data_IF_696938295892
#
_entry.id   IF_696938295892
#
_cell.length_a   1.000
_cell.length_b   1.000
_cell.length_c   1.000
_cell.angle_alpha   90.00
_cell.angle_beta   90.00
_cell.angle_gamma   90.00
#
_symmetry.space_group_name_H-M   'P 1'
#
loop_
_entity.id
_entity.type
_entity.pdbx_description
1 polymer ?
#
# COMPACT_ATOMS: atom_id res chain seq x y z
N UNK A 1 -39.93 25.76 7.71
CA UNK A 1 -40.16 24.47 6.58
C UNK A 1 -39.15 24.06 6.10
N UNK A 2 -37.91 23.25 6.68
CA UNK A 2 -36.62 23.37 5.27
C UNK A 2 -37.74 22.22 4.23
N UNK A 3 -37.67 22.48 2.59
CA UNK A 3 -38.20 22.09 2.02
C UNK A 3 -37.33 20.73 1.69
N UNK A 4 -38.01 19.46 1.43
CA UNK A 4 -37.36 18.16 1.11
C UNK A 4 -36.08 18.35 -0.03
N UNK A 5 -36.04 19.38 -0.42
CA UNK A 5 -34.78 20.18 -1.42
C UNK A 5 -33.47 20.51 -0.72
N UNK A 6 -33.40 21.66 0.05
CA UNK A 6 -33.15 21.92 0.97
C UNK A 6 -32.24 20.89 1.92
N UNK A 7 -32.90 19.72 2.54
CA UNK A 7 -32.51 18.78 3.19
C UNK A 7 -31.93 17.85 2.31
N UNK A 8 -32.05 17.86 1.26
CA UNK A 8 -31.13 16.64 0.17
C UNK A 8 -30.36 17.55 -0.29
N UNK A 9 -29.91 18.53 -0.42
CA UNK A 9 -28.77 19.68 -0.94
C UNK A 9 -27.67 19.37 0.72
N UNK A 10 -28.41 19.52 1.19
CA UNK A 10 -27.64 19.75 2.76
C UNK A 10 -27.10 18.44 2.94
N UNK A 11 -27.96 17.10 3.01
CA UNK A 11 -27.40 15.87 3.08
C UNK A 11 -26.37 15.63 1.78
N UNK A 12 -26.47 15.93 0.50
CA UNK A 12 -25.89 15.86 -0.08
C UNK A 12 -24.35 16.88 0.44
N UNK A 13 -24.55 17.75 0.24
CA UNK A 13 -23.21 18.98 1.28
C UNK A 13 -22.30 18.07 1.86
N UNK A 14 -23.04 17.50 3.29
CA UNK A 14 -22.69 16.21 3.97
C UNK A 14 -21.26 15.37 3.79
N UNK A 15 -22.39 14.90 2.70
CA UNK A 15 -21.57 13.71 2.37
C UNK A 15 -20.38 14.14 1.58
N UNK A 16 -20.45 14.87 0.59
CA UNK A 16 -19.40 15.41 -0.07
C UNK A 16 -18.23 15.92 1.05
N UNK A 17 -18.45 16.45 1.48
CA UNK A 17 -17.62 16.73 3.03
C UNK A 17 -16.78 15.98 3.83
N UNK A 18 -17.65 14.72 3.82
CA UNK A 18 -17.15 13.51 4.43
C UNK A 18 -15.57 12.68 3.49
N UNK A 19 -16.52 12.93 2.05
CA UNK A 19 -16.02 11.95 1.18
C UNK A 19 -14.74 13.00 0.30
N UNK A 20 -13.71 13.89 0.17
CA UNK A 20 -13.54 14.86 -0.12
C UNK A 20 -12.66 14.16 -1.67
N UNK A 21 -12.90 13.03 -1.70
CA UNK A 21 -12.33 12.18 -2.99
C UNK A 21 -13.43 12.20 -4.31
N UNK A 22 -14.64 12.30 -3.45
CA UNK A 22 -15.91 12.14 -4.74
C UNK A 22 -16.16 13.63 -4.86
N UNK A 23 -15.72 14.29 -4.09
CA UNK A 23 -16.06 16.37 -4.32
C UNK A 23 -14.94 16.38 -5.42
N UNK A 24 -13.87 16.00 -5.02
CA UNK A 24 -12.56 16.14 -6.12
C UNK A 24 -12.88 15.35 -7.66
N UNK A 25 -13.65 14.53 -7.47
CA UNK A 25 -14.33 13.63 -9.00
C UNK A 25 -15.50 14.71 -9.57
N UNK A 26 -16.64 14.80 -8.56
CA UNK A 26 -17.59 15.56 -9.13
C UNK A 26 -17.16 17.33 -9.86
N UNK A 27 -16.50 18.06 -9.10
CA UNK A 27 -15.54 19.46 -9.64
C UNK A 27 -14.83 18.78 -10.73
N UNK A 28 -14.06 17.66 -10.64
CA UNK A 28 -13.32 17.17 -12.41
C UNK A 28 -14.81 17.17 -13.25
N UNK A 29 -16.00 16.07 -12.93
CA UNK A 29 -16.78 16.30 -14.40
C UNK A 29 -17.82 17.49 -14.34
N UNK A 30 -17.48 18.12 -13.63
CA UNK A 30 -18.33 20.01 -14.19
C UNK A 30 -17.45 20.58 -14.59
N UNK A 31 -16.06 20.42 -14.40
CA UNK A 31 -15.18 20.91 -15.27
C UNK A 31 -14.64 20.59 -16.39
N UNK A 32 -14.74 19.16 -17.01
CA UNK A 32 -14.67 18.45 -18.26
C UNK A 32 -16.17 19.06 -19.05
N UNK A 33 -17.00 18.87 -18.39
CA UNK A 33 -18.27 19.26 -18.78
C UNK A 33 -18.11 21.30 -19.35
N UNK A 34 -17.53 21.50 -19.09
CA UNK A 34 -17.34 23.32 -18.91
C UNK A 34 -16.01 23.43 -19.77
N UNK A 35 -15.09 22.37 -19.99
CA UNK A 35 -14.41 22.42 -21.00
C UNK A 35 -14.37 22.33 -22.60
N UNK A 36 -15.90 21.68 -22.39
CA UNK A 36 -16.54 21.67 -24.14
C UNK A 36 -16.93 22.79 -24.32
N UNK A 37 -17.19 23.78 -23.50
CA UNK A 37 -17.75 25.38 -23.63
C UNK A 37 -16.44 26.07 -23.79
N UNK A 38 -15.45 26.02 -22.97
CA UNK A 38 -13.66 26.73 -22.80
C UNK A 38 -12.53 25.90 -22.47
N UNK A 39 -11.63 26.40 -23.02
CA UNK A 39 -10.63 25.09 -22.76
C UNK A 39 -9.41 26.01 -21.39
N UNK A 40 -10.14 26.70 -20.89
CA UNK A 40 -10.04 27.69 -19.58
C UNK A 40 -10.17 26.77 -18.49
N UNK A 41 -10.89 25.87 -18.57
CA UNK A 41 -11.24 25.10 -17.35
C UNK A 41 -10.37 23.44 -17.84
N UNK A 42 -9.33 23.26 -18.90
CA UNK A 42 -8.34 22.41 -18.52
C UNK A 42 -8.06 21.83 -17.54
N UNK A 43 -7.35 23.10 -17.32
CA UNK A 43 -6.08 22.66 -15.93
C UNK A 43 -6.91 22.59 -14.56
N UNK A 44 -8.41 23.18 -14.44
CA UNK A 44 -8.83 23.02 -13.34
C UNK A 44 -9.54 21.47 -13.61
N UNK A 45 -10.10 20.95 -14.48
CA UNK A 45 -10.41 19.05 -14.76
C UNK A 45 -8.96 18.28 -14.90
N UNK A 46 -7.80 18.81 -14.96
CA UNK A 46 -6.90 17.57 -14.78
C UNK A 46 -6.56 17.98 -13.11
N UNK A 47 -5.81 18.66 -12.29
CA UNK A 47 -5.86 18.73 -11.52
C UNK A 47 -6.97 18.36 -10.45
N UNK A 48 -8.43 18.34 -10.49
CA UNK A 48 -9.04 17.87 -9.74
C UNK A 48 -9.19 16.15 -9.81
N UNK A 49 -9.14 15.86 -11.43
CA UNK A 49 -8.92 14.39 -11.57
C UNK A 49 -7.89 13.67 -11.34
N UNK A 50 -6.50 14.51 -11.22
CA UNK A 50 -5.56 13.13 -10.86
C UNK A 50 -5.73 13.57 -9.73
N UNK A 51 -6.02 14.91 -8.70
CA UNK A 51 -6.04 14.94 -6.99
C UNK A 51 -7.33 13.97 -6.80
N UNK A 52 -8.76 13.65 -7.34
CA UNK A 52 -9.57 12.68 -6.70
C UNK A 52 -8.95 11.16 -6.95
N UNK A 53 -7.91 11.14 -8.13
CA UNK A 53 -7.26 9.76 -8.48
C UNK A 53 -6.17 9.42 -7.29
N UNK A 54 -5.35 10.17 -7.24
CA UNK A 54 -4.30 10.08 -6.08
C UNK A 54 -4.82 9.75 -4.69
N UNK A 55 -5.85 10.66 -4.13
CA UNK A 55 -6.49 10.22 -2.92
C UNK A 55 -7.38 8.99 -2.61
N UNK A 56 -7.99 8.55 -3.69
CA UNK A 56 -8.76 6.97 -3.96
C UNK A 56 -7.57 6.11 -3.65
N UNK A 57 -6.38 6.33 -4.26
CA UNK A 57 -5.55 5.47 -4.69
C UNK A 57 -5.10 5.05 -3.18
N UNK A 58 -4.85 6.83 -2.37
CA UNK A 58 -4.16 7.09 -1.11
C UNK A 58 -5.27 6.46 0.33
N UNK A 59 -6.84 6.30 -0.14
CA UNK A 59 -7.84 5.24 0.60
C UNK A 59 -7.39 4.27 0.76
N UNK A 60 -7.29 3.78 -0.44
CA UNK A 60 -7.20 2.22 -0.47
C UNK A 60 -5.86 1.61 0.08
N UNK A 61 -4.51 2.11 -0.24
CA UNK A 61 -3.75 2.13 0.52
C UNK A 61 -3.89 1.83 2.26
N UNK A 62 -3.77 3.46 2.84
CA UNK A 62 -4.68 3.47 4.29
C UNK A 62 -5.68 2.36 4.53
N UNK A 63 -6.18 1.56 3.96
CA UNK A 63 -6.67 0.64 4.14
C UNK A 63 -5.92 -0.58 4.94
N UNK A 64 -4.92 -1.13 3.67
CA UNK A 64 -4.06 -1.90 4.36
C UNK A 64 -3.24 -1.53 4.97
N UNK A 65 -2.70 -0.75 5.13
CA UNK A 65 -1.37 -0.08 5.69
C UNK A 65 -1.74 0.81 6.35
N UNK A 66 -1.07 0.67 7.76
CA UNK A 66 -1.32 1.29 9.11
C UNK A 66 0.08 2.88 9.21
N UNK A 67 -0.07 3.91 9.87
CA UNK A 67 0.92 4.68 10.01
C UNK A 67 1.62 5.13 8.85
N UNK A 68 1.01 5.32 7.67
CA UNK A 68 1.44 5.75 6.27
C UNK A 68 1.60 7.71 6.64
N UNK A 69 2.34 7.96 5.84
CA UNK A 69 2.38 9.25 6.80
C UNK A 69 1.51 10.73 5.83
N UNK A 70 0.82 9.69 4.77
CA UNK A 70 0.52 10.85 3.85
C UNK A 70 -1.14 10.10 3.64
N UNK A 71 -2.21 11.01 4.07
CA UNK A 71 -3.65 10.47 4.42
C UNK A 71 -4.13 11.67 2.76
N UNK A 72 -3.60 13.02 2.17
CA UNK A 72 -4.58 12.95 1.30
C UNK A 72 -3.25 14.19 0.55
N UNK A 73 -3.56 14.29 -0.86
CA UNK A 73 -2.71 15.60 -1.55
C UNK A 73 -3.67 16.51 -1.93
N UNK A 74 -3.06 17.67 -1.76
CA UNK A 74 -3.35 18.63 -2.96
C UNK A 74 -2.72 19.03 -4.02
N UNK A 75 -3.31 19.14 -4.96
CA UNK A 75 -2.45 19.25 -6.21
C UNK A 75 -2.64 21.31 -6.98
N UNK A 76 -1.44 21.38 -7.27
CA UNK A 76 -1.39 23.13 -7.66
C UNK A 76 -0.60 23.24 -8.95
N UNK A 77 -1.48 24.27 -9.66
CA UNK A 77 -0.42 24.75 -10.80
C UNK A 77 0.20 25.77 -10.59
N UNK A 78 1.42 25.81 -10.82
CA UNK A 78 2.65 26.94 -10.91
C UNK A 78 3.19 27.85 -11.81
N UNK A 79 3.25 29.23 -11.80
CA UNK A 79 3.88 29.59 -13.08
C UNK A 79 5.20 29.58 -12.75
N UNK A 80 5.90 29.65 -13.97
CA UNK A 80 7.45 29.07 -14.51
C UNK A 80 8.15 29.87 -13.56
N UNK A 81 7.83 31.56 -14.02
CA UNK A 81 8.98 32.78 -13.38
C UNK A 81 9.32 32.89 -12.19
N UNK A 82 8.77 32.12 -10.85
CA UNK A 82 9.12 32.36 -9.72
C UNK A 82 10.11 30.72 -9.02
N UNK A 83 11.09 30.59 -9.29
CA UNK A 83 11.45 29.78 -8.90
C UNK A 83 12.16 29.47 -7.75
N UNK A 84 11.38 27.75 -6.98
CA UNK A 84 13.01 26.97 -6.31
C UNK A 84 12.80 25.70 -6.39
N UNK A 85 13.46 24.93 -6.13
CA UNK A 85 13.50 23.48 -6.39
C UNK A 85 13.17 23.08 -5.00
N UNK A 86 13.45 23.27 -3.58
CA UNK A 86 13.03 23.04 -2.85
C UNK A 86 11.47 23.30 -2.30
N UNK A 87 10.83 23.88 -3.66
CA UNK A 87 9.04 23.74 -3.31
C UNK A 87 8.30 22.62 -3.70
N UNK A 88 8.96 21.65 -3.19
CA UNK A 88 8.14 20.16 -3.64
C UNK A 88 6.80 20.40 -2.59
N UNK A 89 7.22 20.70 -1.57
CA UNK A 89 6.21 20.33 -0.14
C UNK A 89 6.23 21.84 0.19
N UNK A 90 4.74 22.43 0.10
CA UNK A 90 3.94 23.68 0.92
C UNK A 90 3.53 23.27 1.69
N UNK A 91 3.10 23.87 3.37
CA UNK A 91 2.28 23.03 4.18
C UNK A 91 1.49 21.59 3.98
N UNK A 92 2.74 21.05 3.92
CA UNK A 92 2.34 19.05 3.77
C UNK A 92 1.51 19.00 2.44
N UNK A 93 1.38 19.59 1.59
CA UNK A 93 0.93 19.79 0.06
C UNK A 93 1.74 19.47 -0.92
N UNK A 94 1.59 18.62 -1.47
CA UNK A 94 2.86 17.68 -2.67
C UNK A 94 2.30 18.84 -3.95
N UNK A 95 3.32 19.62 -3.72
CA UNK A 95 3.19 20.35 -5.37
C UNK A 95 3.76 19.82 -6.63
N UNK A 96 2.85 19.41 -7.29
CA UNK A 96 3.33 18.67 -8.50
C UNK A 96 3.07 19.65 -9.95
N UNK A 97 4.06 20.16 -10.27
CA UNK A 97 4.91 20.91 -11.82
C UNK A 97 3.87 19.81 -12.83
N UNK A 98 2.90 20.46 -13.47
CA UNK A 98 2.45 19.85 -14.79
C UNK A 98 2.58 20.86 -15.73
N UNK A 99 3.03 20.17 -16.76
CA UNK A 99 3.22 20.31 -18.24
C UNK A 99 2.25 21.24 -19.03
N UNK A 100 2.23 22.53 -19.31
CA UNK A 100 1.07 22.43 -20.40
C UNK A 100 1.70 22.02 -21.81
N UNK A 101 1.49 20.81 -21.72
CA UNK A 101 1.23 19.54 -22.67
C UNK A 101 0.19 19.36 -23.43
N UNK A 102 -0.60 19.44 -24.95
CA UNK A 102 -1.37 18.63 -25.34
C UNK A 102 -1.43 17.27 -24.56
N UNK A 103 -0.74 16.70 -24.17
CA UNK A 103 -0.93 15.20 -23.97
C UNK A 103 -1.14 15.13 -22.74
N UNK A 104 -2.51 14.80 -22.02
CA UNK A 104 -2.93 14.64 -20.68
C UNK A 104 -2.39 13.83 -19.89
N UNK A 105 -2.14 12.62 -21.14
CA UNK A 105 -1.77 10.90 -20.04
C UNK A 105 -0.38 11.03 -19.69
N UNK A 106 0.64 11.85 -20.82
CA UNK A 106 1.78 11.92 -20.31
C UNK A 106 2.18 12.85 -18.49
N UNK A 107 1.20 14.34 -18.88
CA UNK A 107 0.99 14.65 -17.56
C UNK A 107 0.46 13.82 -16.17
N UNK A 108 -0.71 12.96 -16.65
CA UNK A 108 -0.81 11.96 -15.30
C UNK A 108 0.28 11.14 -14.68
N UNK A 109 0.96 10.64 -15.59
CA UNK A 109 2.04 9.39 -14.97
C UNK A 109 2.95 10.35 -14.75
N UNK A 110 3.84 11.74 -15.20
CA UNK A 110 4.83 11.99 -14.35
C UNK A 110 4.20 12.62 -12.68
N UNK A 111 2.88 13.02 -12.81
CA UNK A 111 2.63 13.79 -11.68
C UNK A 111 2.27 12.07 -10.40
N UNK A 112 2.02 11.03 -11.32
CA UNK A 112 1.35 9.71 -10.54
C UNK A 112 3.17 9.69 -9.89
N UNK A 113 4.13 8.97 -10.86
CA UNK A 113 5.77 8.88 -10.38
C UNK A 113 6.01 9.72 -9.53
N UNK A 114 6.48 11.52 -9.88
CA UNK A 114 6.32 12.27 -8.67
C UNK A 114 5.93 11.66 -7.16
N UNK A 115 4.63 11.88 -7.12
CA UNK A 115 4.13 11.53 -6.17
C UNK A 115 4.23 10.14 -5.33
N UNK A 116 4.52 9.23 -5.91
CA UNK A 116 4.89 7.79 -5.54
C UNK A 116 6.25 8.13 -4.94
N UNK A 117 6.96 8.88 -5.64
CA UNK A 117 8.41 8.97 -5.59
C UNK A 117 8.82 10.41 -4.41
N UNK A 118 8.20 11.04 -4.06
CA UNK A 118 8.14 11.85 -2.96
C UNK A 118 7.82 11.17 -1.69
N UNK A 119 6.31 11.05 -1.81
CA UNK A 119 5.40 10.48 -0.77
C UNK A 119 5.67 8.83 -0.69
N UNK A 120 5.59 8.04 -1.37
CA UNK A 120 5.49 6.45 -0.74
C UNK A 120 6.56 6.07 -0.07
N UNK A 121 6.22 5.67 1.26
CA UNK A 121 7.82 5.45 2.08
C UNK A 121 8.87 6.54 2.22
N UNK A 122 8.72 7.21 2.56
CA UNK A 122 9.56 8.48 2.49
C UNK A 122 9.95 8.37 3.37
N UNK A 123 10.39 7.92 4.78
CA UNK A 123 11.22 7.36 5.56
C UNK A 123 11.54 6.50 5.19
N UNK A 124 11.27 5.42 5.17
CA UNK A 124 12.05 4.14 4.75
C UNK A 124 12.85 4.43 3.43
N UNK A 125 12.36 4.72 2.09
CA UNK A 125 13.10 5.14 0.86
C UNK A 125 14.62 6.04 1.43
N UNK A 126 15.24 7.00 2.04
CA UNK A 126 16.29 7.50 2.79
C UNK A 126 17.12 6.43 3.36
N UNK A 127 16.80 5.41 3.49
CA UNK A 127 17.97 4.26 4.44
C UNK A 127 17.89 3.09 3.65
N UNK A 128 17.14 2.86 2.42
CA UNK A 128 17.24 1.76 1.37
C UNK A 128 18.13 2.02 0.44
N UNK A 129 18.56 0.91 -0.51
CA UNK A 129 19.44 1.31 -1.63
C UNK A 129 18.27 2.09 -2.65
N UNK A 130 19.47 2.32 -3.82
CA UNK A 130 19.12 3.27 -4.64
C UNK A 130 17.79 2.11 -5.68
N UNK A 131 18.64 1.15 -5.85
CA UNK A 131 17.83 0.21 -6.74
C UNK A 131 16.53 -0.53 -6.13
N UNK A 132 16.71 -0.53 -4.86
CA UNK A 132 15.03 -1.05 -4.31
C UNK A 132 14.29 0.34 -4.21
N UNK A 133 14.18 1.71 -3.86
CA UNK A 133 13.70 3.01 -3.90
C UNK A 133 12.97 2.79 -4.79
N UNK A 134 14.03 2.78 -6.31
CA UNK A 134 13.70 3.16 -7.58
C UNK A 134 12.55 1.72 -8.61
N UNK A 135 13.01 0.40 -7.93
CA UNK A 135 11.78 -0.25 -8.14
C UNK A 135 10.64 -0.41 -7.47
N UNK A 136 10.77 -0.10 -6.11
CA UNK A 136 9.53 0.07 -5.49
C UNK A 136 8.16 1.21 -6.31
N UNK A 137 9.28 2.26 -6.48
CA UNK A 137 8.44 3.50 -6.46
C UNK A 137 7.79 3.23 -8.49
N UNK A 138 8.77 2.62 -8.88
CA UNK A 138 8.07 1.79 -10.22
C UNK A 138 6.97 1.12 -10.25
N UNK A 139 7.06 0.23 -9.16
CA UNK A 139 6.03 -1.08 -8.99
C UNK A 139 4.84 -0.37 -8.53
N UNK A 140 4.83 0.41 -7.42
CA UNK A 140 3.80 1.27 -6.48
C UNK A 140 3.12 2.23 -7.90
N UNK A 141 3.67 2.81 -9.14
CA UNK A 141 3.43 3.34 -10.03
C UNK A 141 2.64 2.69 -10.98
N UNK A 142 3.18 1.69 -11.26
CA UNK A 142 2.55 0.53 -12.03
C UNK A 142 0.97 0.05 -11.47
N UNK A 143 1.16 -0.32 -10.04
CA UNK A 143 0.14 -0.77 -9.39
C UNK A 143 -1.13 0.29 -9.50
N UNK A 144 -0.80 1.50 -9.02
CA UNK A 144 -1.73 2.77 -9.21
C UNK A 144 -2.51 2.67 -10.72
N UNK A 145 -1.68 2.70 -11.63
CA UNK A 145 -2.12 2.83 -13.14
C UNK A 145 -2.61 1.79 -13.97
N UNK A 146 -2.17 0.66 -13.31
CA UNK A 146 -2.72 -0.48 -14.21
C UNK A 146 -4.24 -0.73 -14.24
N UNK A 147 -4.67 -0.01 -13.43
CA UNK A 147 -6.38 0.26 -13.81
C UNK A 147 -7.05 1.20 -14.35
N UNK A 148 -6.01 1.65 -14.75
CA UNK A 148 -6.59 3.30 -15.90
C UNK A 148 -6.55 2.77 -17.42
N UNK A 149 -6.82 3.83 -18.24
CA UNK A 149 -6.63 3.59 -19.83
C UNK A 149 -5.67 3.12 -19.78
N UNK A 150 -5.27 2.35 -20.92
CA UNK A 150 -4.88 1.57 -21.90
C UNK A 150 -3.21 2.53 -22.19
N UNK A 151 -4.43 3.54 -22.75
CA UNK A 151 -2.95 4.40 -23.45
C UNK A 151 -1.92 5.51 -22.31
N UNK A 152 -2.70 5.08 -20.91
CA UNK A 152 -2.07 6.41 -20.11
C UNK A 152 -0.88 5.24 -19.38
N UNK A 153 -1.02 3.57 -19.25
CA UNK A 153 -0.35 2.93 -19.03
C UNK A 153 1.00 2.43 -19.79
N UNK A 154 0.48 2.78 -21.16
CA UNK A 154 1.43 2.81 -22.50
C UNK A 154 2.70 3.69 -22.27
N UNK A 155 1.90 5.03 -21.75
CA UNK A 155 2.80 5.88 -21.55
C UNK A 155 3.67 5.90 -21.03
N UNK A 156 3.14 5.40 -19.47
CA UNK A 156 4.43 4.53 -18.26
C UNK A 156 5.16 4.05 -18.38
N UNK A 157 4.78 3.00 -19.50
CA UNK A 157 5.90 1.76 -19.73
C UNK A 157 6.90 2.32 -20.62
N UNK A 158 6.43 3.17 -22.03
CA UNK A 158 7.43 3.70 -22.95
C UNK A 158 8.26 4.75 -22.29
N UNK A 159 7.76 5.66 -21.56
CA UNK A 159 8.19 6.91 -21.06
C UNK A 159 9.14 6.30 -19.55
N UNK A 160 8.77 5.87 -19.06
CA UNK A 160 9.99 5.17 -17.54
C UNK A 160 10.43 3.76 -17.11
N UNK A 161 8.92 2.89 -17.50
CA UNK A 161 9.62 1.84 -17.71
C UNK A 161 10.89 0.94 -18.19
N UNK A 162 10.55 1.19 -19.32
CA UNK A 162 11.67 0.71 -20.92
C UNK A 162 13.47 1.01 -20.20
N UNK A 163 13.14 2.32 -20.09
CA UNK A 163 14.71 2.47 -19.26
C UNK A 163 15.36 2.19 -18.18
N UNK A 164 14.22 2.10 -17.21
CA UNK A 164 14.39 1.50 -15.97
C UNK A 164 14.82 0.02 -15.69
N UNK A 165 14.00 -0.73 -16.68
CA UNK A 165 13.73 -2.42 -16.96
C UNK A 165 15.53 -2.58 -17.81
N UNK A 166 16.00 -2.03 -18.06
CA UNK A 166 17.33 -2.16 -18.58
C UNK A 166 18.47 -2.53 -17.47
N UNK A 167 18.07 -2.31 -16.29
CA UNK A 167 18.89 -2.68 -14.86
C UNK A 167 18.36 -3.44 -14.15
N UNK A 168 19.21 -4.83 -14.51
CA UNK A 168 18.40 -6.66 -14.23
C UNK A 168 18.36 -6.67 -12.54
N UNK A 169 18.83 -5.63 -11.36
CA UNK A 169 18.39 -5.49 -9.98
C UNK A 169 17.00 -5.02 -9.95
N UNK A 170 16.42 -4.03 -11.00
CA UNK A 170 15.48 -3.41 -11.04
C UNK A 170 14.22 -4.22 -11.73
N UNK A 171 14.32 -4.72 -12.58
CA UNK A 171 13.74 -5.87 -13.33
C UNK A 171 13.71 -6.91 -12.25
N UNK A 172 14.11 -7.28 -11.57
CA UNK A 172 14.53 -8.85 -11.11
C UNK A 172 13.30 -8.19 -9.51
N UNK A 173 13.64 -6.93 -8.85
CA UNK A 173 12.67 -6.78 -8.21
C UNK A 173 11.07 -6.34 -8.44
N UNK A 174 11.31 -5.73 -9.74
CA UNK A 174 9.89 -6.06 -9.98
C UNK A 174 8.96 -7.43 -9.86
N UNK A 175 9.91 -8.03 -10.61
CA UNK A 175 9.09 -9.09 -11.34
C UNK A 175 8.40 -10.03 -9.19
N UNK A 176 9.54 -9.54 -8.73
CA UNK A 176 9.11 -10.35 -7.31
C UNK A 176 8.19 -9.31 -6.46
N UNK A 177 8.23 -8.27 -6.96
CA UNK A 177 6.93 -7.40 -6.40
C UNK A 177 5.47 -7.36 -6.92
N UNK A 178 5.18 -8.25 -8.04
CA UNK A 178 4.24 -8.63 -8.46
C UNK A 178 3.81 -9.84 -8.64
N UNK A 179 4.89 -10.98 -8.07
CA UNK A 179 4.58 -12.17 -7.53
C UNK A 179 3.65 -11.58 -5.68
N UNK A 180 4.24 -11.11 -5.21
CA UNK A 180 4.04 -10.76 -3.66
C UNK A 180 2.36 -9.99 -4.07
N UNK A 181 2.24 -8.50 -4.80
CA UNK A 181 0.95 -8.33 -4.88
C UNK A 181 0.14 -9.72 -5.24
N UNK A 182 0.35 -10.58 -5.90
CA UNK A 182 -0.35 -11.60 -6.95
C UNK A 182 -1.35 -12.25 -5.21
N UNK A 183 0.12 -12.48 -4.23
CA UNK A 183 -0.12 -13.40 -3.05
C UNK A 183 -0.96 -12.42 -2.50
N UNK A 184 -1.51 -11.21 -2.51
CA UNK A 184 -2.18 -10.26 -1.73
C UNK A 184 -1.45 -9.24 -0.54
N UNK A 185 -0.46 -9.53 -0.63
CA UNK A 185 0.97 -9.07 0.75
C UNK A 185 1.63 -7.86 0.51
N UNK A 186 1.38 -8.05 -1.10
CA UNK A 186 2.46 -6.49 -1.25
C UNK A 186 1.89 -5.23 -0.17
N UNK A 187 1.29 -4.74 -0.12
CA UNK A 187 0.79 -3.80 0.44
C UNK A 187 0.76 -3.89 2.05
N UNK A 188 -0.46 -5.15 2.92
CA UNK A 188 -0.67 -5.21 3.76
C UNK A 188 0.47 -5.73 4.47
N UNK A 189 1.70 -6.20 4.16
CA UNK A 189 2.85 -6.74 4.80
C UNK A 189 4.23 -6.51 4.28
N UNK A 190 4.36 -6.68 3.15
CA UNK A 190 6.00 -5.63 2.77
C UNK A 190 5.46 -3.74 2.71
N UNK A 191 4.92 -3.31 2.84
CA UNK A 191 4.91 -1.77 2.85
C UNK A 191 4.38 -1.65 3.86
N UNK A 192 3.96 -2.07 5.03
CA UNK A 192 3.86 -2.32 6.21
C UNK A 192 4.77 -2.20 6.94
N UNK A 193 5.64 -3.20 6.88
CA UNK A 193 7.22 -3.40 7.48
C UNK A 193 8.25 -2.52 7.10
N UNK A 194 7.96 -2.20 5.78
CA UNK A 194 9.15 -1.15 5.42
C UNK A 194 8.52 0.59 6.28
N UNK A 195 7.38 1.05 6.69
CA UNK A 195 6.44 1.84 6.65
C UNK A 195 7.00 1.49 8.45
N UNK A 196 7.49 0.32 9.44
CA UNK A 196 7.53 0.48 10.60
C UNK A 196 9.20 0.35 10.38
N UNK A 197 9.43 -0.36 9.57
CA UNK A 197 10.94 0.31 9.10
C UNK A 197 11.43 1.72 9.68
N UNK A 198 10.68 2.61 8.38
CA UNK A 198 11.38 3.80 8.26
C UNK A 198 10.74 4.66 9.59
N UNK A 199 9.77 4.29 10.67
CA UNK A 199 9.76 4.87 11.87
C UNK A 199 10.75 4.42 12.70
N UNK A 200 11.36 3.11 12.46
CA UNK A 200 12.79 2.96 13.77
C UNK A 200 13.83 3.31 13.21
N UNK A 201 14.35 3.79 12.04
CA UNK A 201 15.15 4.29 11.31
C UNK A 201 15.61 6.00 11.08
N UNK A 202 14.48 6.54 11.11
CA UNK A 202 14.34 8.05 10.98
C UNK A 202 14.70 8.61 11.87
N UNK A 203 15.72 9.37 11.69
CA UNK A 203 16.51 10.65 12.30
C UNK A 203 17.62 9.87 13.33
N UNK A 204 18.06 8.75 13.10
CA UNK A 204 19.25 7.90 13.61
C UNK A 204 19.98 7.67 12.60
N UNK A 205 21.80 7.65 13.39
CA UNK A 205 22.54 7.19 12.17
C UNK A 205 22.36 6.07 12.31
N UNK A 206 22.16 5.50 11.06
CA UNK A 206 22.20 3.96 10.95
C UNK A 206 23.39 3.25 9.99
N UNK A 207 23.86 1.90 9.67
CA UNK A 207 24.76 1.35 9.12
C UNK A 207 23.63 1.43 8.01
N UNK A 208 23.28 1.71 6.39
CA UNK A 208 22.50 1.68 5.41
C UNK A 208 22.81 0.24 4.49
N UNK A 209 24.16 -0.08 5.30
CA UNK A 209 24.07 -1.51 4.64
C UNK A 209 23.60 -2.36 5.34
N UNK A 210 23.88 -2.78 6.12
CA UNK A 210 22.63 -3.48 7.14
C UNK A 210 21.38 -3.35 6.96
N UNK A 211 20.55 -2.26 6.38
CA UNK A 211 18.98 -1.87 6.03
C UNK A 211 18.81 -2.79 4.56
N UNK A 212 20.11 -2.18 3.50
CA UNK A 212 19.72 -3.17 2.32
C UNK A 212 19.65 -4.48 2.08
N UNK A 213 20.27 -5.00 2.97
CA UNK A 213 20.75 -7.01 3.39
C UNK A 213 19.14 -6.92 3.80
N UNK A 214 18.19 -6.58 5.06
CA UNK A 214 18.07 -6.75 5.98
C UNK A 214 16.53 -6.54 4.75
N UNK A 215 16.05 -5.51 3.94
CA UNK A 215 15.19 -5.22 2.94
C UNK A 215 15.13 -6.20 1.89
N UNK A 216 16.41 -6.79 2.05
CA UNK A 216 16.68 -7.70 0.73
C UNK A 216 16.36 -9.05 0.65
N UNK A 217 16.82 -9.45 2.14
CA UNK A 217 16.37 -10.27 2.64
C UNK A 217 14.62 -10.35 3.17
N UNK A 218 14.19 -9.64 3.40
CA UNK A 218 12.61 -9.20 3.87
C UNK A 218 11.88 -9.82 2.25
N UNK A 219 12.22 -9.12 1.18
CA UNK A 219 11.48 -9.02 -0.11
C UNK A 219 11.72 -10.68 -0.74
N UNK A 220 12.87 -11.01 -0.55
CA UNK A 220 13.03 -12.58 -0.76
C UNK A 220 12.39 -13.65 -0.25
N UNK A 221 12.28 -13.14 1.13
CA UNK A 221 11.34 -14.05 1.80
C UNK A 221 10.02 -14.23 1.44
N UNK A 222 9.47 -12.88 1.53
CA UNK A 222 7.83 -12.71 0.90
C UNK A 222 7.73 -13.25 -0.45
N UNK A 223 8.90 -13.56 -0.93
CA UNK A 223 8.79 -13.77 -2.54
C UNK A 223 8.63 -15.56 -2.41
N UNK A 224 9.21 -15.74 -1.42
CA UNK A 224 9.40 -17.42 -1.43
C UNK A 224 7.95 -17.31 -0.71
N UNK A 225 7.25 -16.84 0.25
CA UNK A 225 6.04 -17.03 0.57
C UNK A 225 4.55 -17.08 -0.38
N UNK A 226 4.94 -16.09 -1.02
CA UNK A 226 4.05 -16.33 -2.95
C UNK A 226 4.06 -17.65 -3.31
N UNK A 227 5.00 -17.87 -3.73
CA UNK A 227 5.64 -18.99 -4.34
C UNK A 227 5.36 -20.43 -3.65
N UNK A 228 4.89 -20.38 -2.36
CA UNK A 228 4.75 -21.33 -1.93
C UNK A 228 3.60 -22.52 -2.60
N UNK A 229 3.49 -23.68 -2.24
CA UNK A 229 2.12 -24.67 -2.45
C UNK A 229 1.53 -24.61 -1.37
N UNK A 230 -0.24 -24.70 -1.25
CA UNK A 230 -0.96 -24.62 -0.29
C UNK A 230 -0.48 -26.05 0.49
N UNK A 231 0.28 -26.90 0.86
CA UNK A 231 0.28 -27.87 1.44
C UNK A 231 1.76 -27.59 2.17
N UNK A 232 2.45 -26.25 2.35
CA UNK A 232 3.92 -26.33 2.92
C UNK A 232 3.63 -25.34 3.97
N UNK A 233 3.53 -26.34 5.32
CA UNK A 233 3.08 -25.20 6.54
C UNK A 233 4.29 -24.33 7.14
N UNK A 234 5.35 -24.39 6.78
CA UNK A 234 6.71 -24.25 7.68
C UNK A 234 7.21 -22.54 6.96
N UNK A 235 6.55 -21.58 7.33
CA UNK A 235 7.29 -20.31 7.18
C UNK A 235 8.01 -19.59 8.46
N UNK A 236 9.24 -19.23 8.25
CA UNK A 236 10.04 -19.59 9.77
C UNK A 236 9.89 -18.23 10.20
N UNK A 237 9.84 -17.68 11.18
CA UNK A 237 9.63 -16.10 11.77
C UNK A 237 10.72 -15.53 10.79
N UNK A 238 10.72 -13.85 10.61
CA UNK A 238 11.76 -13.19 9.97
C UNK A 238 11.98 -12.50 11.17
N UNK A 239 13.10 -12.66 11.90
CA UNK A 239 14.13 -12.11 12.34
C UNK A 239 14.83 -11.25 12.10
N UNK A 240 14.80 -9.77 11.59
CA UNK A 240 15.88 -8.72 11.56
C UNK A 240 16.46 -8.17 12.63
N UNK A 241 17.14 -6.94 12.21
CA UNK A 241 17.28 -6.00 13.40
C UNK A 241 16.77 -4.73 13.48
N UNK A 242 15.54 -4.55 12.44
CA UNK A 242 14.73 -3.98 12.57
C UNK A 242 13.21 -4.54 11.69
N UNK A 243 12.71 -5.44 11.41
CA UNK A 243 12.14 -6.11 10.82
C UNK A 243 12.06 -7.50 11.57
N UNK A 244 10.91 -7.52 12.45
CA UNK A 244 11.07 -8.85 13.38
C UNK A 244 9.15 -9.08 13.30
N UNK A 245 8.95 -10.62 12.10
CA UNK A 245 7.53 -10.65 12.27
C UNK A 245 7.42 -11.92 12.09
N UNK A 246 6.14 -12.23 12.19
CA UNK A 246 6.02 -13.96 12.08
C UNK A 246 4.65 -14.00 10.99
N UNK A 247 4.87 -14.72 10.10
CA UNK A 247 3.72 -15.20 9.13
C UNK A 247 2.94 -16.65 9.59
N UNK A 248 1.57 -16.95 10.10
CA UNK A 248 1.12 -18.29 10.27
C UNK A 248 -0.06 -17.93 9.72
N UNK A 249 -0.28 -19.22 9.07
CA UNK A 249 -1.31 -19.79 8.35
C UNK A 249 -2.31 -20.56 8.99
N UNK A 250 -3.74 -19.63 9.43
CA UNK A 250 -4.94 -20.65 10.09
C UNK A 250 -5.87 -20.90 8.86
N UNK A 251 -6.74 -21.98 9.73
CA UNK A 251 -7.92 -22.60 9.39
C UNK A 251 -7.60 -22.94 7.93
N UNK A 252 -6.46 -24.41 7.56
CA UNK A 252 -6.36 -25.66 6.77
C UNK A 252 -8.05 -26.21 6.72
N UNK A 253 -8.54 -26.35 6.11
CA UNK A 253 -10.12 -27.06 6.41
C UNK A 253 -9.60 -28.47 7.27
N UNK A 254 -8.98 -28.88 6.40
CA UNK A 254 -8.30 -30.16 6.95
C UNK A 254 -7.79 -30.24 8.53
N UNK A 255 -7.17 -29.40 8.75
CA UNK A 255 -6.63 -28.61 10.19
C UNK A 255 -7.62 -28.72 11.02
N UNK A 256 -8.55 -27.87 10.17
CA UNK A 256 -9.75 -27.40 11.16
C UNK A 256 -10.58 -28.58 11.83
N UNK A 257 -10.60 -29.15 10.80
CA UNK A 257 -12.08 -30.30 11.26
C UNK A 257 -11.20 -31.49 12.37
N UNK A 258 -9.62 -31.96 12.08
CA UNK A 258 -9.13 -32.87 13.02
C UNK A 258 -8.51 -32.71 13.64
N UNK A 259 -7.98 -31.35 13.91
CA UNK A 259 -6.96 -30.73 15.20
C UNK A 259 -7.50 -29.82 16.12
N UNK A 260 -8.62 -29.17 15.61
CA UNK A 260 -9.25 -27.93 16.48
C UNK A 260 -8.51 -27.51 16.60
N UNK A 261 -8.63 -25.98 17.49
CA UNK A 261 -8.45 -24.71 17.51
C UNK A 261 -7.57 -24.85 18.45
N UNK A 262 -7.26 -26.05 19.07
CA UNK A 262 -5.64 -25.64 20.33
C UNK A 262 -4.55 -26.00 19.37
N UNK A 263 -4.33 -26.28 18.63
CA UNK A 263 -3.03 -26.85 17.61
C UNK A 263 -2.89 -24.83 17.28
N UNK A 264 -3.87 -24.47 16.75
CA UNK A 264 -3.49 -23.40 16.50
C UNK A 264 -3.00 -22.23 17.65
N UNK A 265 -3.73 -22.26 18.71
CA UNK A 265 -3.57 -21.51 19.46
C UNK A 265 -1.81 -21.87 20.15
N UNK A 266 -1.41 -23.32 20.62
CA UNK A 266 -0.19 -23.40 21.06
C UNK A 266 0.83 -23.18 19.62
N UNK A 267 0.47 -22.95 18.39
CA UNK A 267 1.41 -22.31 17.51
C UNK A 267 1.75 -21.05 17.60
N UNK A 268 0.38 -19.53 17.66
CA UNK A 268 0.27 -18.44 17.90
C UNK A 268 1.43 -18.42 19.51
N UNK A 269 0.99 -19.35 20.59
CA UNK A 269 1.81 -18.71 21.52
C UNK A 269 3.79 -19.32 21.42
N UNK A 270 3.87 -20.50 20.49
CA UNK A 270 5.12 -20.37 20.49
C UNK A 270 5.95 -19.33 19.54
N UNK A 271 5.00 -18.37 18.78
CA UNK A 271 6.02 -17.27 18.22
C UNK A 271 7.27 -16.67 19.00
N UNK A 272 7.89 -16.38 18.63
CA UNK A 272 8.84 -15.73 19.30
C UNK A 272 8.38 -14.09 19.83
N UNK A 273 8.64 -14.47 21.10
CA UNK A 273 8.04 -12.90 21.78
C UNK A 273 8.42 -11.85 21.26
N UNK A 274 10.50 -11.64 21.08
CA UNK A 274 11.00 -10.61 20.08
C UNK A 274 10.25 -10.63 18.98
N UNK A 275 9.21 -11.15 18.22
CA UNK A 275 8.56 -10.34 17.34
C UNK A 275 7.88 -9.00 17.67
N UNK A 276 7.77 -8.35 16.39
CA UNK A 276 6.76 -7.22 16.62
C UNK A 276 5.23 -6.93 16.35
N UNK A 277 5.12 -7.99 14.92
CA UNK A 277 4.31 -8.01 14.29
C UNK A 277 3.74 -9.32 14.17
N UNK A 278 2.32 -10.21 13.85
CA UNK A 278 2.04 -10.91 13.49
C UNK A 278 1.23 -11.00 12.48
N UNK A 279 1.38 -11.99 11.31
CA UNK A 279 0.13 -11.70 10.37
C UNK A 279 -0.48 -13.17 10.81
N UNK A 280 -1.27 -13.46 10.72
CA UNK A 280 -2.76 -14.74 10.88
C UNK A 280 -3.07 -14.43 9.65
N UNK A 281 -2.70 -15.71 8.44
CA UNK A 281 -3.29 -15.20 7.23
C UNK A 281 -4.57 -16.62 7.13
N UNK A 282 -5.77 -16.60 6.64
CA UNK A 282 -6.61 -18.03 6.19
C UNK A 282 -7.47 -17.51 5.10
N UNK A 283 -8.33 -18.46 4.65
CA UNK A 283 -9.56 -18.13 4.18
C UNK A 283 -10.82 -17.53 4.35
N UNK A 284 -11.15 -16.65 4.09
CA UNK A 284 -11.99 -15.77 4.29
C UNK A 284 -12.98 -16.77 5.02
N UNK A 285 -13.80 -17.99 4.92
CA UNK A 285 -14.65 -18.45 5.43
C UNK A 285 -14.43 -18.60 6.89
N UNK A 286 -13.03 -18.86 7.14
CA UNK A 286 -12.17 -19.15 8.11
C UNK A 286 -12.47 -17.71 9.22
N UNK A 287 -12.77 -16.68 9.07
CA UNK A 287 -12.56 -15.26 9.80
C UNK A 287 -13.49 -15.54 11.31
N UNK A 288 -14.28 -16.13 11.98
CA UNK A 288 -15.11 -16.18 12.93
C UNK A 288 -13.99 -17.12 13.71
N UNK A 289 -13.63 -18.57 12.83
CA UNK A 289 -12.68 -19.54 13.74
C UNK A 289 -11.06 -18.70 14.24
N UNK A 290 -10.72 -17.75 13.39
CA UNK A 290 -9.18 -16.96 13.52
C UNK A 290 -9.44 -16.09 14.57
N UNK A 291 -10.76 -15.44 14.68
CA UNK A 291 -11.14 -14.32 15.52
C UNK A 291 -11.15 -15.22 16.82
N UNK A 292 -11.99 -16.39 17.06
CA UNK A 292 -11.73 -17.69 18.13
C UNK A 292 -10.92 -18.06 18.90
N UNK A 293 -9.79 -18.12 17.75
CA UNK A 293 -8.59 -18.66 18.35
C UNK A 293 -7.67 -17.62 19.00
N UNK A 294 -7.65 -16.08 18.38
CA UNK A 294 -7.19 -15.15 19.00
C UNK A 294 -7.55 -14.87 19.97
N UNK A 295 -9.08 -14.58 20.31
CA UNK A 295 -9.68 -14.46 22.04
C UNK A 295 -9.58 -15.27 22.54
N UNK A 296 -8.52 -16.66 22.50
CA UNK A 296 -8.32 -17.38 23.69
C UNK A 296 -6.85 -17.38 23.63
N UNK A 297 -6.08 -16.71 22.99
CA UNK A 297 -4.82 -16.45 23.64
C UNK A 297 -4.37 -14.96 23.49
N UNK A 298 -5.16 -13.72 22.93
CA UNK A 298 -4.53 -12.75 23.37
C UNK A 298 -4.24 -12.38 24.77
N UNK A 299 -4.74 -12.53 25.86
CA UNK A 299 -4.06 -12.36 27.29
C UNK A 299 -3.07 -12.78 27.27
N UNK A 300 -2.19 -14.10 26.69
CA UNK A 300 -1.22 -14.58 26.78
C UNK A 300 0.09 -14.35 25.88
N UNK A 301 -0.25 -13.76 24.83
CA UNK A 301 0.69 -13.22 23.63
C UNK A 301 1.38 -12.00 23.85
N UNK A 302 0.04 -10.88 24.28
CA UNK A 302 0.60 -9.68 24.43
C UNK A 302 0.43 -8.75 23.05
N UNK A 303 -0.16 -9.16 22.06
CA UNK A 303 -0.71 -8.31 20.67
C UNK A 303 -2.12 -8.26 21.01
N UNK A 304 -1.93 -7.74 20.18
CA UNK A 304 -3.30 -6.22 19.39
C UNK A 304 -4.20 -6.83 18.60
N UNK A 305 -5.12 -6.64 17.56
CA UNK A 305 -5.24 -6.18 16.59
C UNK A 305 -4.79 -5.01 16.12
N UNK A 306 -3.93 -4.88 14.88
CA UNK A 306 -4.15 -3.81 14.71
C UNK A 306 -5.13 -2.99 13.27
N UNK A 307 -5.17 -4.29 12.85
CA UNK A 307 -6.39 -3.97 11.35
C UNK A 307 -6.79 -5.74 11.25
N UNK A 308 -7.50 -5.35 10.45
CA UNK A 308 -8.32 -6.98 9.61
C UNK A 308 -9.16 -6.68 8.65
N UNK A 309 -8.64 -7.58 7.24
CA UNK A 309 -9.55 -7.28 6.17
C UNK A 309 -9.24 -8.65 5.45
N UNK A 310 -10.64 -8.70 4.48
CA UNK A 310 -10.05 -10.02 3.69
C UNK A 310 -10.16 -9.25 2.29
N UNK A 311 -9.31 -10.18 1.30
CA UNK A 311 -8.42 -9.89 -0.15
C UNK A 311 -8.75 -10.97 -1.21
N UNK A 312 -8.43 -10.64 -1.81
CA UNK A 312 -8.20 -11.59 -3.40
C UNK A 312 -7.27 -12.31 -3.36
N UNK A 313 -6.18 -13.25 -3.68
CA UNK A 313 -4.99 -13.55 -4.11
C UNK A 313 -5.09 -14.71 -4.68
N UNK A 314 -3.53 -14.32 -5.79
CA UNK A 314 -3.10 -15.82 -6.55
C UNK A 314 -2.21 -16.53 -5.95
N UNK A 315 -2.42 -17.74 -5.00
CA UNK A 315 -1.59 -18.46 -4.70
C UNK A 315 -1.13 -19.94 -5.42
N UNK A 316 0.07 -20.53 -5.49
CA UNK A 316 0.58 -21.66 -5.71
C UNK A 316 -0.21 -22.85 -5.37
N UNK A 317 -1.00 -23.74 -6.21
CA UNK A 317 -1.96 -25.00 -5.76
C UNK A 317 -0.85 -26.65 -5.39
N UNK A 318 -1.27 -27.59 -5.17
CA UNK A 318 -0.55 -28.09 -5.04
C UNK A 318 0.43 -28.80 -6.10
N UNK A 319 0.26 -28.65 -7.39
CA UNK A 319 0.77 -28.87 -8.39
C UNK A 319 1.91 -27.68 -8.84
N UNK A 320 1.68 -26.27 -8.63
CA UNK A 320 2.21 -25.34 -8.79
C UNK A 320 1.61 -24.50 -9.75
N UNK A 321 0.81 -24.54 -10.05
CA UNK A 321 -0.31 -23.70 -10.48
C UNK A 321 -1.16 -22.69 -9.66
N UNK A 322 -1.66 -21.46 -10.59
CA UNK A 322 -2.00 -20.14 -10.11
C UNK A 322 -3.65 -20.70 -9.71
N UNK A 323 -4.13 -20.57 -8.26
CA UNK A 323 -5.11 -20.84 -7.76
C UNK A 323 -5.63 -19.48 -7.08
N UNK A 324 -6.54 -18.90 -7.46
CA UNK A 324 -7.89 -17.48 -6.88
C UNK A 324 -8.03 -18.29 -6.06
N UNK A 325 -7.57 -17.27 -4.72
CA UNK A 325 -8.54 -17.93 -2.80
C UNK A 325 -8.74 -16.30 -2.16
N UNK A 326 -9.90 -16.15 -1.85
CA UNK A 326 -9.97 -15.22 -0.68
C UNK A 326 -10.13 -15.43 0.48
N UNK A 327 -8.71 -14.55 0.44
CA UNK A 327 -8.14 -14.95 2.24
C UNK A 327 -8.60 -13.54 3.27
N UNK A 328 -7.96 -13.82 4.29
CA UNK A 328 -8.80 -13.07 5.67
C UNK A 328 -7.03 -12.67 6.16
N UNK A 329 -6.98 -11.48 6.28
CA UNK A 329 -5.74 -11.16 7.49
C UNK A 329 -5.95 -10.83 8.53
N UNK A 330 -5.37 -11.33 9.15
CA UNK A 330 -5.27 -10.07 10.72
C UNK A 330 -3.79 -10.43 10.96
N UNK A 331 -3.35 -8.67 11.56
CA UNK A 331 -2.52 -8.13 11.50
C UNK A 331 -2.59 -7.51 13.29
N UNK A 332 -1.35 -8.14 13.86
CA UNK A 332 -1.17 -8.21 15.19
C UNK A 332 0.10 -7.35 15.30
N UNK A 333 -0.58 -6.75 16.55
CA UNK A 333 0.89 -5.81 16.90
C UNK A 333 1.18 -6.21 18.47
N UNK A 334 2.41 -6.01 18.53
CA UNK A 334 3.13 -6.13 20.45
C UNK A 334 2.86 -5.38 20.87
N UNK A 335 2.00 -4.98 21.87
CA UNK A 335 1.45 -4.17 22.90
C UNK A 335 2.77 -3.24 23.66
N UNK A 336 4.17 -3.77 23.49
CA UNK A 336 5.14 -3.17 23.84
C UNK A 336 5.76 -2.12 22.98
N UNK A 337 5.48 -2.48 21.18
CA UNK A 337 6.48 -1.60 20.53
C UNK A 337 5.20 0.02 20.86
N UNK A 338 6.56 1.23 20.79
CA UNK A 338 5.83 2.44 21.08
C UNK A 338 5.46 2.63 19.83
N UNK A 339 4.50 3.41 19.13
CA UNK A 339 4.19 3.76 18.01
C UNK A 339 4.81 5.07 18.07
N UNK A 340 5.78 5.76 17.39
CA UNK A 340 6.50 6.48 17.06
C UNK A 340 5.66 7.97 16.97
N UNK A 341 4.15 8.04 16.26
CA UNK A 341 3.15 8.84 15.80
C UNK A 341 2.19 8.05 16.47
N UNK A 342 1.62 8.84 17.71
CA UNK A 342 0.23 8.40 18.52
C UNK A 342 -0.09 9.94 17.36
N UNK A 343 -1.62 9.73 16.27
CA UNK A 343 -2.68 10.81 16.17
C UNK A 343 -3.53 11.06 17.81
#
# INVERSE_FOLDING_TARGET
MWTVSTVALLGLFGYYLKNPEKFEKLVALIAKFATYISNKFDKTYIKYDLQGKVNDYLKTVSKKVKHIDIEKINIAWVDVENQNPETYVKNGELIVRLHKSNNQNKNIVNASLAFISYAFLKKAKSYIAKYQRESLDLYACYDFLKHEKSEILDQFVQDFMKEKMDNDKIASLFEIYHDIDKAGIFYPILVQELTFLGEKVFAQKRDANKIYDEVKQLIIYLNNYAKRKLKEDSINDFNGQYCKFAIRIIGKQYKVTNLGEQTYIKNIEKINHGNETIYLIGNAENKAFMKSVYQKCKDKIGYTILTDDSYEAIIKDTEGEDYKVKNYLMILRNNKVTVYHRK
#
